data_IF_261564454207
#
_entry.id   IF_261564454207
#
_cell.length_a   1.000
_cell.length_b   1.000
_cell.length_c   1.000
_cell.angle_alpha   90.00
_cell.angle_beta   90.00
_cell.angle_gamma   90.00
#
_symmetry.space_group_name_H-M   'P 1'
#
loop_
_entity.id
_entity.type
_entity.pdbx_description
1 polymer ?
#
# COMPACT_ATOMS: atom_id res chain seq x y z
N UNK A 1 -65.66 -0.49 -42.78
CA UNK A 1 -64.75 -1.39 -41.38
C UNK A 1 -63.59 -1.37 -41.81
N UNK A 2 -62.40 -0.90 -40.83
CA UNK A 2 -61.23 -1.26 -41.02
C UNK A 2 -59.87 0.17 -41.19
N UNK A 3 -60.32 1.20 -41.47
CA UNK A 3 -59.12 2.40 -41.97
C UNK A 3 -59.10 3.02 -40.72
N UNK A 4 -59.95 2.96 -39.51
CA UNK A 4 -59.77 3.58 -38.09
C UNK A 4 -59.33 2.12 -37.11
N UNK A 5 -59.13 1.09 -37.29
CA UNK A 5 -58.29 0.31 -36.48
C UNK A 5 -57.31 0.07 -36.65
N UNK A 6 -56.82 0.48 -38.51
CA UNK A 6 -54.99 0.54 -38.85
C UNK A 6 -54.37 1.73 -37.98
N UNK A 7 -54.97 2.72 -38.37
CA UNK A 7 -54.49 4.18 -37.49
C UNK A 7 -54.24 3.98 -35.82
N UNK A 8 -55.04 3.29 -35.13
CA UNK A 8 -55.10 3.14 -33.66
C UNK A 8 -53.90 1.85 -33.51
N UNK A 9 -53.66 0.93 -34.01
CA UNK A 9 -52.98 -0.08 -34.28
C UNK A 9 -51.48 0.69 -34.04
N UNK A 10 -51.43 1.29 -35.44
CA UNK A 10 -49.80 1.78 -35.82
C UNK A 10 -49.52 2.94 -34.86
N UNK A 11 -50.45 4.12 -34.25
CA UNK A 11 -50.24 4.46 -32.99
C UNK A 11 -50.30 3.69 -31.51
N UNK A 12 -50.16 2.91 -31.33
CA UNK A 12 -49.99 2.03 -30.33
C UNK A 12 -48.71 1.30 -30.76
N UNK A 13 -47.84 1.26 -31.85
CA UNK A 13 -46.74 0.85 -32.33
C UNK A 13 -45.96 1.90 -31.82
N UNK A 14 -46.11 2.91 -32.10
CA UNK A 14 -45.60 4.28 -32.02
C UNK A 14 -45.04 4.72 -30.92
N UNK A 15 -46.20 4.45 -30.07
CA UNK A 15 -45.59 4.78 -28.40
C UNK A 15 -45.00 3.48 -27.04
N UNK A 16 -44.88 2.53 -27.73
CA UNK A 16 -44.20 1.37 -27.35
C UNK A 16 -42.36 1.32 -27.88
N UNK A 17 -42.44 1.95 -28.47
CA UNK A 17 -40.57 2.48 -29.13
C UNK A 17 -39.75 3.51 -28.31
N UNK A 18 -40.70 4.78 -27.37
CA UNK A 18 -40.20 5.70 -26.99
C UNK A 18 -40.53 5.44 -25.36
N UNK A 19 -39.94 4.37 -24.59
CA UNK A 19 -39.45 4.33 -23.44
C UNK A 19 -37.72 4.02 -23.51
N UNK A 20 -37.63 4.59 -24.17
CA UNK A 20 -36.07 5.39 -24.01
C UNK A 20 -36.06 5.20 -22.70
N UNK A 21 -35.50 4.23 -21.91
CA UNK A 21 -34.71 4.40 -20.58
C UNK A 21 -34.41 5.97 -20.27
N UNK A 22 -34.48 7.04 -20.08
CA UNK A 22 -33.92 8.00 -19.75
C UNK A 22 -33.00 6.98 -18.43
N UNK A 23 -31.97 7.03 -18.46
CA UNK A 23 -31.14 6.88 -17.46
C UNK A 23 -31.45 7.46 -16.05
N UNK A 24 -32.02 7.32 -15.07
CA UNK A 24 -31.84 8.43 -14.26
C UNK A 24 -30.89 8.70 -13.67
N UNK A 25 -30.19 9.87 -13.29
CA UNK A 25 -28.96 10.50 -13.51
C UNK A 25 -28.75 9.70 -12.01
N UNK A 26 -26.93 9.28 -12.11
CA UNK A 26 -26.89 9.06 -10.54
C UNK A 26 -26.01 9.65 -9.54
N UNK A 27 -26.54 9.67 -8.53
CA UNK A 27 -25.26 10.51 -7.34
C UNK A 27 -24.74 9.42 -6.62
N UNK A 28 -23.58 9.12 -6.58
CA UNK A 28 -22.55 8.43 -6.04
C UNK A 28 -21.68 9.36 -5.40
N UNK A 29 -20.87 8.97 -4.45
CA UNK A 29 -20.13 9.55 -3.70
C UNK A 29 -18.60 9.07 -3.47
N UNK A 30 -17.81 9.30 -3.76
CA UNK A 30 -15.85 9.15 -3.35
C UNK A 30 -15.36 9.42 -2.22
N UNK A 31 -15.24 8.43 -1.30
CA UNK A 31 -14.53 8.72 -0.22
C UNK A 31 -12.94 8.50 -0.26
N UNK A 32 -11.69 9.52 -0.61
CA UNK A 32 -10.54 9.05 -0.64
C UNK A 32 -9.83 9.20 0.84
N UNK A 33 -8.58 8.63 0.78
CA UNK A 33 -7.42 8.40 1.86
C UNK A 33 -6.58 9.21 1.18
N UNK A 34 -5.51 10.10 1.90
CA UNK A 34 -4.35 11.08 1.33
C UNK A 34 -3.43 9.81 0.51
N UNK A 35 -3.60 9.23 -0.33
CA UNK A 35 -2.57 8.48 -1.26
C UNK A 35 -1.94 9.24 -2.42
N UNK A 36 -0.80 9.89 -2.25
CA UNK A 36 -0.56 11.13 -2.85
C UNK A 36 -1.79 12.23 -3.21
N UNK A 37 -1.28 12.52 -4.18
CA UNK A 37 -2.86 13.62 -4.97
C UNK A 37 -4.36 13.30 -4.69
N UNK A 38 -4.22 11.49 -4.55
CA UNK A 38 -5.86 11.32 -4.08
C UNK A 38 -6.27 12.02 -2.93
N UNK A 39 -5.68 12.61 -1.88
CA UNK A 39 -5.52 13.44 -0.94
C UNK A 39 -5.70 15.18 -0.82
N UNK A 40 -5.88 15.54 -2.35
CA UNK A 40 -6.45 16.82 -2.61
C UNK A 40 -7.41 16.77 -3.56
N UNK A 41 -8.34 17.39 -3.21
CA UNK A 41 -9.97 17.72 -4.00
C UNK A 41 -9.57 18.08 -5.03
N UNK A 42 -8.55 18.86 -5.52
CA UNK A 42 -8.35 19.75 -6.89
C UNK A 42 -8.03 18.76 -7.84
N UNK A 43 -7.24 17.67 -7.57
CA UNK A 43 -6.77 17.05 -8.24
C UNK A 43 -7.32 15.56 -8.69
N UNK A 44 -8.33 15.25 -7.81
CA UNK A 44 -9.81 14.53 -7.81
C UNK A 44 -10.69 15.00 -8.72
N UNK A 45 -10.61 15.96 -8.17
CA UNK A 45 -11.71 16.69 -8.84
C UNK A 45 -11.69 16.75 -11.00
N UNK A 46 -10.11 16.84 -10.84
CA UNK A 46 -9.39 16.92 -12.33
C UNK A 46 -10.09 15.52 -13.25
N UNK A 47 -9.88 14.56 -12.34
CA UNK A 47 -9.96 13.12 -12.68
C UNK A 47 -12.10 13.11 -12.76
N UNK A 48 -12.58 13.05 -11.81
CA UNK A 48 -14.31 13.41 -11.80
C UNK A 48 -14.49 14.20 -13.03
N UNK A 49 -13.94 15.43 -13.49
CA UNK A 49 -14.12 15.89 -14.80
C UNK A 49 -14.22 15.64 -16.01
N UNK A 50 -13.15 14.37 -16.12
CA UNK A 50 -13.17 14.08 -17.07
C UNK A 50 -13.93 12.47 -17.83
N UNK A 51 -14.32 12.15 -16.43
CA UNK A 51 -15.10 11.38 -16.05
C UNK A 51 -16.53 11.74 -16.68
N UNK A 52 -17.09 12.66 -16.16
CA UNK A 52 -18.25 13.55 -16.38
C UNK A 52 -18.47 14.07 -17.95
N UNK A 53 -17.64 14.55 -18.57
CA UNK A 53 -17.17 14.65 -20.12
C UNK A 53 -17.98 13.43 -20.73
N UNK A 54 -17.84 12.11 -20.51
CA UNK A 54 -17.99 10.68 -21.10
C UNK A 54 -19.53 10.41 -20.37
N UNK A 55 -19.49 10.02 -18.89
CA UNK A 55 -20.59 9.64 -18.21
C UNK A 55 -21.41 11.27 -17.62
N UNK A 56 -22.06 12.03 -18.38
CA UNK A 56 -22.67 13.31 -17.43
C UNK A 56 -24.12 12.97 -16.61
N UNK A 57 -24.27 11.59 -16.84
CA UNK A 57 -25.80 11.49 -16.19
C UNK A 57 -25.01 10.63 -14.83
N UNK A 58 -24.01 11.03 -14.34
CA UNK A 58 -23.23 10.10 -13.11
C UNK A 58 -22.26 11.19 -12.31
N UNK A 59 -23.42 12.14 -11.29
CA UNK A 59 -22.35 12.70 -10.52
C UNK A 59 -21.57 12.17 -9.16
N UNK A 60 -20.34 12.76 -9.40
CA UNK A 60 -19.46 11.71 -8.46
C UNK A 60 -19.08 13.02 -7.47
N UNK A 61 -19.40 12.71 -6.57
CA UNK A 61 -18.96 13.91 -4.94
C UNK A 61 -17.72 13.32 -4.29
N UNK A 62 -16.93 13.94 -3.91
CA UNK A 62 -15.44 13.41 -3.35
C UNK A 62 -15.50 14.20 -1.78
N UNK A 63 -14.96 13.36 -0.94
CA UNK A 63 -14.98 13.69 0.39
C UNK A 63 -13.59 13.44 0.47
N UNK A 64 -12.44 14.14 1.48
CA UNK A 64 -11.28 13.19 1.56
C UNK A 64 -11.23 12.96 3.30
N UNK A 65 -10.39 11.72 3.63
CA UNK A 65 -10.08 11.20 4.83
C UNK A 65 -8.82 11.42 5.42
N UNK A 66 -8.74 11.57 6.73
CA UNK A 66 -7.42 11.54 6.71
C UNK A 66 -7.07 9.75 7.27
N UNK A 67 -5.67 9.54 8.37
CA UNK A 67 -5.57 7.95 8.67
C UNK A 67 -5.38 8.48 10.18
N UNK A 68 -6.19 9.56 11.00
CA UNK A 68 -6.00 9.91 12.41
C UNK A 68 -7.66 9.34 12.44
N UNK A 69 -8.74 9.90 11.86
CA UNK A 69 -9.57 9.71 12.07
C UNK A 69 -10.74 9.45 11.18
N UNK A 70 -10.15 8.80 9.40
CA UNK A 70 -11.07 8.69 8.78
C UNK A 70 -11.31 7.17 8.43
N UNK A 71 -11.01 6.16 9.43
CA UNK A 71 -12.10 4.85 9.99
C UNK A 71 -12.67 4.99 10.62
N UNK A 72 -12.63 5.82 11.82
CA UNK A 72 -13.95 6.37 12.90
C UNK A 72 -15.23 6.91 11.37
N UNK A 73 -15.04 7.99 10.82
CA UNK A 73 -16.12 8.34 10.16
C UNK A 73 -16.13 7.60 9.26
N UNK A 74 -15.44 6.64 8.62
CA UNK A 74 -16.00 5.58 7.41
C UNK A 74 -16.84 4.70 8.81
N UNK A 75 -16.26 4.27 9.90
CA UNK A 75 -17.35 2.91 10.60
C UNK A 75 -18.63 3.84 11.43
N UNK A 76 -18.87 5.39 11.10
CA UNK A 76 -19.97 6.11 11.68
C UNK A 76 -20.73 5.99 10.63
N UNK A 77 -19.77 6.35 9.41
CA UNK A 77 -21.04 6.28 8.59
C UNK A 77 -21.99 5.29 8.15
N UNK A 78 -21.27 3.95 8.01
CA UNK A 78 -21.83 2.29 7.78
C UNK A 78 -23.25 2.58 8.81
N UNK A 79 -22.21 2.34 10.32
CA UNK A 79 -23.50 2.49 11.26
C UNK A 79 -24.66 3.41 11.27
N UNK A 80 -24.38 4.67 10.93
CA UNK A 80 -25.60 5.66 10.11
C UNK A 80 -26.36 5.13 8.31
N UNK A 81 -26.18 4.42 7.73
CA UNK A 81 -26.45 3.56 7.04
C UNK A 81 -26.30 4.74 5.77
N UNK A 82 -25.14 5.52 5.55
CA UNK A 82 -24.76 6.48 4.92
C UNK A 82 -22.81 6.22 4.40
N UNK A 83 -22.59 4.90 4.20
CA UNK A 83 -21.59 4.69 3.44
C UNK A 83 -21.27 5.42 2.26
N UNK A 84 -20.27 5.70 2.30
CA UNK A 84 -19.91 6.10 0.51
C UNK A 84 -20.18 4.85 -0.34
N UNK A 85 -20.16 5.34 -1.82
CA UNK A 85 -20.53 4.49 -2.69
C UNK A 85 -18.98 3.49 -3.08
N UNK A 86 -18.18 4.77 -3.06
CA UNK A 86 -16.64 4.14 -3.51
C UNK A 86 -15.83 4.96 -2.10
N UNK A 87 -14.68 3.83 -2.12
CA UNK A 87 -14.06 4.52 -1.54
C UNK A 87 -12.21 4.11 -2.21
N UNK A 88 -11.67 4.96 -1.43
CA UNK A 88 -9.77 4.63 -1.73
C UNK A 88 -9.40 4.49 -1.11
N UNK A 89 -8.37 2.84 -1.01
CA UNK A 89 -7.46 2.68 0.09
C UNK A 89 -7.19 1.43 -0.48
N UNK A 90 -6.48 1.04 0.88
CA UNK A 90 -5.60 -0.40 0.52
C UNK A 90 -6.32 -1.83 1.30
N UNK A 91 -5.83 -2.71 0.95
CA UNK A 91 -6.72 -4.15 0.60
C UNK A 91 -6.83 -4.36 2.29
N UNK A 92 -5.76 -3.85 3.43
CA UNK A 92 -6.07 -4.25 4.82
C UNK A 92 -7.45 -3.48 5.47
N UNK A 93 -7.54 -2.21 4.62
CA UNK A 93 -9.06 -1.96 5.17
C UNK A 93 -10.50 -2.89 4.23
N UNK A 94 -10.07 -2.48 2.53
CA UNK A 94 -11.15 -2.76 1.76
C UNK A 94 -11.58 -4.50 1.52
N UNK A 95 -10.38 -5.13 1.77
CA UNK A 95 -10.26 -7.11 1.98
C UNK A 95 -10.42 -7.29 3.21
N UNK A 96 -9.51 -6.45 4.09
CA UNK A 96 -9.39 -7.52 5.57
C UNK A 96 -10.26 -7.21 6.65
N UNK A 97 -10.97 -5.56 6.46
CA UNK A 97 -11.68 -5.16 7.63
C UNK A 97 -13.21 -4.98 6.87
N UNK A 98 -13.40 -4.26 5.71
CA UNK A 98 -14.99 -3.99 5.63
C UNK A 98 -15.44 -5.30 5.06
N UNK A 99 -14.67 -5.54 3.82
CA UNK A 99 -14.77 -6.52 2.96
C UNK A 99 -14.88 -7.92 3.64
N UNK A 100 -14.29 -8.31 4.88
CA UNK A 100 -14.91 -9.61 5.24
C UNK A 100 -15.43 -9.16 6.38
N UNK A 101 -16.09 -8.16 6.90
CA UNK A 101 -17.31 -8.08 7.68
C UNK A 101 -18.92 -8.36 6.60
N UNK A 102 -18.66 -7.92 5.10
CA UNK A 102 -19.61 -8.26 4.14
C UNK A 102 -20.40 -7.00 4.06
N UNK A 103 -19.44 -5.58 4.11
CA UNK A 103 -19.81 -4.56 3.79
C UNK A 103 -19.50 -4.41 2.52
N UNK A 104 -19.16 -4.32 1.74
CA UNK A 104 -18.62 -4.73 0.16
C UNK A 104 -18.69 -5.46 -0.88
N UNK A 105 -19.04 -4.97 -2.28
CA UNK A 105 -19.65 -5.74 -3.07
C UNK A 105 -18.19 -6.25 -3.44
N UNK A 106 -18.74 -7.87 -4.17
CA UNK A 106 -17.58 -8.24 -4.81
C UNK A 106 -17.75 -7.93 -6.18
N UNK A 107 -16.07 -7.90 -6.66
CA UNK A 107 -16.22 -6.82 -7.99
C UNK A 107 -15.10 -8.03 -8.80
N UNK A 108 -15.82 -9.13 -8.62
CA UNK A 108 -15.46 -10.39 -9.29
C UNK A 108 -15.91 -10.23 -10.98
N UNK A 109 -17.00 -9.59 -11.15
CA UNK A 109 -16.73 -9.03 -12.54
C UNK A 109 -16.18 -8.20 -13.50
N UNK A 110 -16.00 -6.83 -12.21
CA UNK A 110 -14.45 -6.45 -12.82
C UNK A 110 -13.04 -7.01 -12.96
N UNK A 111 -12.87 -7.95 -12.25
CA UNK A 111 -11.76 -9.04 -12.59
C UNK A 111 -11.81 -9.55 -13.77
N UNK A 112 -12.90 -10.33 -14.27
CA UNK A 112 -13.03 -10.80 -15.31
C UNK A 112 -12.83 -10.67 -16.87
N UNK A 113 -12.63 -9.15 -16.74
CA UNK A 113 -12.39 -8.39 -17.77
C UNK A 113 -10.76 -8.35 -18.15
N UNK A 114 -10.79 -8.51 -19.74
CA UNK A 114 -8.94 -9.04 -20.04
C UNK A 114 -7.83 -7.80 -19.35
N UNK A 115 -8.29 -6.58 -19.52
CA UNK A 115 -7.26 -5.27 -18.75
C UNK A 115 -6.49 -6.03 -17.38
N UNK A 116 -7.79 -6.83 -16.52
CA UNK A 116 -7.61 -7.15 -15.46
C UNK A 116 -6.35 -8.10 -15.27
N UNK A 117 -6.63 -9.38 -15.73
CA UNK A 117 -5.50 -10.54 -16.27
C UNK A 117 -4.06 -9.72 -16.30
N UNK A 118 -4.04 -8.46 -16.71
CA UNK A 118 -2.87 -7.74 -16.99
C UNK A 118 -2.10 -7.22 -15.40
N UNK A 119 -2.86 -7.28 -14.34
CA UNK A 119 -2.26 -6.91 -12.96
C UNK A 119 -1.43 -8.21 -12.47
N UNK A 120 -0.12 -7.64 -11.88
CA UNK A 120 0.62 -8.22 -11.77
C UNK A 120 0.05 -9.52 -10.09
N UNK A 121 0.31 -10.58 -10.25
CA UNK A 121 -0.33 -11.97 -9.43
C UNK A 121 0.17 -11.90 -8.04
N UNK A 122 0.87 -11.06 -7.34
CA UNK A 122 1.19 -10.74 -5.97
C UNK A 122 -0.10 -9.66 -5.85
N UNK A 123 -0.11 -8.65 -6.56
CA UNK A 123 -1.06 -7.77 -6.42
C UNK A 123 -2.62 -7.93 -6.70
N UNK A 124 -2.86 -9.22 -7.37
CA UNK A 124 -4.20 -9.27 -7.42
C UNK A 124 -4.27 -10.67 -6.24
N UNK A 125 -3.74 -11.47 -5.48
CA UNK A 125 -3.83 -12.12 -4.67
C UNK A 125 -4.25 -11.33 -3.34
N UNK A 126 -3.60 -9.73 -3.07
CA UNK A 126 -3.95 -9.03 -2.07
C UNK A 126 -5.68 -8.53 -1.95
N UNK A 127 -6.17 -8.15 -3.32
CA UNK A 127 -7.56 -7.71 -3.58
C UNK A 127 -8.43 -8.89 -3.40
N UNK A 128 -8.46 -9.97 -2.84
CA UNK A 128 -9.56 -11.09 -2.65
C UNK A 128 -9.62 -11.39 -1.09
N UNK A 129 -10.33 -12.25 -0.99
CA UNK A 129 -10.59 -13.09 0.65
C UNK A 129 -10.29 -14.51 0.14
N UNK A 130 -10.32 -15.04 1.30
CA UNK A 130 -9.42 -16.52 0.83
C UNK A 130 -10.80 -17.52 0.62
N UNK A 131 -11.69 -16.82 0.34
CA UNK A 131 -13.13 -17.72 -0.29
C UNK A 131 -13.66 -17.42 -1.29
N UNK A 132 -12.35 -16.34 -2.52
CA UNK A 132 -12.53 -15.77 -3.74
C UNK A 132 -13.30 -14.20 -3.96
N UNK A 133 -13.45 -13.82 -3.25
CA UNK A 133 -14.59 -12.69 -3.33
C UNK A 133 -13.42 -11.42 -3.33
N UNK A 134 -13.84 -10.42 -4.59
CA UNK A 134 -12.65 -9.39 -4.64
C UNK A 134 -13.30 -8.03 -3.84
N UNK A 135 -12.68 -7.52 -3.26
CA UNK A 135 -13.05 -6.29 -2.48
C UNK A 135 -12.83 -4.87 -2.97
N UNK A 136 -11.34 -5.06 -3.70
CA UNK A 136 -10.47 -4.13 -4.24
C UNK A 136 -10.67 -4.37 -5.87
N UNK A 137 -10.56 -2.93 -6.41
CA UNK A 137 -9.64 -3.39 -7.95
C UNK A 137 -8.82 -2.31 -7.81
N UNK A 138 -7.09 -2.72 -7.93
CA UNK A 138 -6.25 -1.80 -7.94
C UNK A 138 -6.14 -0.59 -8.60
N UNK A 139 -5.22 0.42 -8.12
CA UNK A 139 -4.66 1.16 -9.47
C UNK A 139 -3.11 1.22 -9.24
N UNK A 140 -2.78 1.23 -8.08
CA UNK A 140 -1.40 1.78 -8.03
C UNK A 140 -0.83 0.90 -6.72
N UNK A 141 0.70 0.58 -6.77
CA UNK A 141 1.44 0.36 -5.70
C UNK A 141 2.55 1.54 -5.49
N UNK A 142 3.48 1.46 -4.17
CA UNK A 142 4.50 1.49 -3.60
C UNK A 142 5.65 0.53 -3.17
N UNK A 143 6.74 0.38 -3.09
CA UNK A 143 7.63 -0.86 -2.17
C UNK A 143 7.63 0.53 -1.00
N UNK A 144 7.69 -0.03 -0.06
CA UNK A 144 9.26 0.55 1.03
C UNK A 144 10.48 -0.07 0.80
N UNK A 145 11.20 0.95 0.77
CA UNK A 145 12.82 -0.09 1.12
C UNK A 145 13.99 1.07 2.19
N UNK A 146 15.09 0.64 1.90
CA UNK A 146 15.84 1.86 2.81
C UNK A 146 16.86 2.59 1.72
N UNK A 147 17.14 3.86 2.80
CA UNK A 147 18.36 4.63 2.29
C UNK A 147 19.79 4.72 2.76
N UNK A 148 20.35 4.81 2.36
CA UNK A 148 22.02 5.17 3.07
C UNK A 148 22.37 6.58 3.23
N UNK A 149 23.48 6.80 3.65
CA UNK A 149 24.03 7.93 3.02
C UNK A 149 25.38 7.39 2.27
N UNK A 150 25.33 7.60 0.92
CA UNK A 150 25.96 7.44 0.48
C UNK A 150 27.72 7.80 0.87
N UNK A 151 28.16 9.45 0.59
CA UNK A 151 29.05 10.01 1.35
C UNK A 151 29.48 9.08 2.27
N UNK A 152 28.98 9.08 3.29
CA UNK A 152 29.23 8.46 4.59
C UNK A 152 29.74 6.92 4.15
N UNK A 153 29.16 5.89 4.04
CA UNK A 153 29.58 5.00 3.00
C UNK A 153 30.72 4.25 2.64
N UNK A 154 30.92 5.60 1.50
CA UNK A 154 31.67 5.72 0.40
C UNK A 154 33.23 5.81 1.80
N UNK A 155 32.80 6.76 3.22
CA UNK A 155 34.08 7.59 3.26
C UNK A 155 34.81 6.38 4.51
N UNK A 156 33.43 5.53 4.71
CA UNK A 156 34.05 4.21 5.72
C UNK A 156 34.27 3.15 4.55
N UNK A 157 34.61 2.84 3.36
CA UNK A 157 34.71 1.58 2.44
C UNK A 157 33.95 0.79 2.32
N UNK A 158 32.82 0.97 3.07
CA UNK A 158 31.35 0.62 3.02
C UNK A 158 30.96 -0.05 1.76
N UNK A 159 30.94 0.68 0.79
CA UNK A 159 30.55 0.71 -0.34
C UNK A 159 30.70 -0.79 -1.34
N UNK A 160 31.46 -1.53 -0.78
CA UNK A 160 32.55 -2.41 -1.11
C UNK A 160 31.41 -3.80 -0.98
N UNK A 161 30.66 -3.93 -0.06
CA UNK A 161 29.89 -4.82 0.93
C UNK A 161 28.26 -4.53 -0.44
N UNK A 162 28.10 -3.57 -0.82
CA UNK A 162 26.74 -3.28 -1.72
C UNK A 162 26.54 -3.77 -3.18
N UNK A 163 25.85 -4.15 -3.69
CA UNK A 163 25.67 -4.32 -5.50
C UNK A 163 25.23 -3.01 -5.40
N UNK A 164 25.69 -1.99 -5.99
CA UNK A 164 24.95 -0.59 -6.39
C UNK A 164 24.28 -0.60 -7.77
N UNK A 165 24.43 -1.45 -8.39
CA UNK A 165 23.90 -1.88 -9.65
C UNK A 165 22.06 -2.31 -10.04
N UNK A 166 22.29 -3.05 -8.73
CA UNK A 166 20.93 -3.75 -8.54
C UNK A 166 20.40 -3.02 -7.33
N UNK A 167 20.78 -2.48 -6.27
CA UNK A 167 20.77 -1.56 -5.46
C UNK A 167 20.30 -2.56 -4.11
N UNK A 168 21.26 -3.82 -3.90
CA UNK A 168 20.64 -4.73 -3.14
C UNK A 168 21.90 -5.40 -2.01
N UNK A 169 21.82 -5.91 -1.17
CA UNK A 169 22.80 -6.90 -0.55
C UNK A 169 22.80 -7.98 0.38
N UNK A 170 23.89 -8.85 0.25
CA UNK A 170 23.60 -10.02 1.43
C UNK A 170 23.23 -9.29 3.20
N UNK A 171 22.81 -10.74 3.35
CA UNK A 171 22.94 -10.20 4.90
C UNK A 171 24.31 -10.37 5.95
N UNK A 172 25.27 -10.76 4.81
CA UNK A 172 26.91 -10.58 5.35
C UNK A 172 27.40 -9.18 5.19
N UNK A 173 27.10 -8.80 3.78
CA UNK A 173 27.26 -7.41 3.47
C UNK A 173 26.35 -6.06 4.25
N UNK A 174 25.44 -6.29 4.52
CA UNK A 174 25.05 -5.80 5.77
C UNK A 174 25.92 -5.01 7.04
N UNK A 175 25.62 -6.41 7.78
CA UNK A 175 26.67 -6.36 8.74
C UNK A 175 28.34 -6.13 8.55
N UNK A 176 28.88 -6.53 7.49
CA UNK A 176 30.10 -5.66 7.39
C UNK A 176 29.85 -4.47 6.40
N UNK A 177 29.09 -3.52 6.17
CA UNK A 177 29.00 -2.44 5.99
C UNK A 177 28.26 -2.61 7.48
N UNK A 178 27.51 -2.44 8.44
CA UNK A 178 27.44 -1.62 9.43
C UNK A 178 28.77 -1.60 10.43
N UNK A 179 29.60 -2.71 10.53
CA UNK A 179 30.38 -2.76 11.55
C UNK A 179 31.82 -1.66 10.60
N UNK A 180 32.05 -1.72 9.42
CA UNK A 180 32.66 -0.42 8.84
C UNK A 180 32.34 0.72 8.99
N UNK A 181 30.51 1.44 9.42
CA UNK A 181 30.96 2.28 9.47
C UNK A 181 30.94 2.92 10.80
N UNK A 182 30.52 1.66 12.01
CA UNK A 182 30.78 2.25 13.40
C UNK A 182 31.94 1.77 13.47
N UNK A 183 33.23 1.48 12.83
CA UNK A 183 34.76 1.22 13.20
C UNK A 183 35.00 2.82 12.56
N UNK A 184 34.68 3.21 11.33
CA UNK A 184 34.63 4.62 11.18
C UNK A 184 34.35 5.96 12.02
N UNK A 185 33.21 5.32 13.30
CA UNK A 185 33.39 6.26 14.13
C UNK A 185 31.88 7.09 14.03
N UNK A 186 30.94 6.01 13.17
CA UNK A 186 29.37 6.38 12.94
C UNK A 186 28.71 5.63 14.24
N UNK A 187 28.56 6.19 15.91
CA UNK A 187 28.62 5.48 16.61
C UNK A 187 26.93 4.85 16.60
N UNK A 188 25.73 5.63 15.76
CA UNK A 188 24.37 5.34 15.41
C UNK A 188 24.07 5.03 13.87
N UNK A 189 24.24 4.00 13.23
CA UNK A 189 24.71 3.25 12.23
C UNK A 189 22.91 3.15 11.84
N UNK A 190 22.12 2.60 12.25
CA UNK A 190 20.59 2.56 11.97
C UNK A 190 19.77 2.26 13.58
N UNK A 191 18.47 2.68 13.47
CA UNK A 191 17.85 2.80 14.23
C UNK A 191 16.35 1.61 13.83
N UNK A 192 16.18 0.75 14.84
CA UNK A 192 14.83 0.07 14.15
C UNK A 192 13.45 0.63 15.07
N UNK A 193 13.26 1.48 14.38
CA UNK A 193 12.04 2.43 15.32
C UNK A 193 11.31 1.08 15.78
N UNK A 194 10.53 1.05 16.85
CA UNK A 194 9.49 0.96 17.27
C UNK A 194 8.25 1.57 17.79
N UNK A 195 7.97 2.60 17.55
CA UNK A 195 6.50 3.40 17.64
C UNK A 195 5.90 3.63 16.31
N UNK A 196 4.41 3.49 16.51
CA UNK A 196 3.83 3.86 15.64
C UNK A 196 3.64 3.49 14.41
N UNK A 197 2.60 3.47 13.56
CA UNK A 197 1.98 2.62 12.38
C UNK A 197 2.87 3.49 11.02
N UNK A 198 2.80 4.67 10.96
CA UNK A 198 4.26 5.22 10.12
C UNK A 198 5.00 4.34 9.20
N UNK A 199 5.46 3.84 8.41
CA UNK A 199 6.30 3.37 7.83
C UNK A 199 7.22 2.13 8.41
N UNK A 200 5.64 1.01 9.24
CA UNK A 200 6.13 0.26 10.13
C UNK A 200 7.07 -0.99 8.96
N UNK A 201 6.04 -0.86 7.90
CA UNK A 201 6.67 -2.09 6.94
C UNK A 201 8.28 -2.22 6.30
N UNK A 202 9.27 -0.92 6.96
CA UNK A 202 10.58 -1.35 6.95
C UNK A 202 11.25 -2.27 7.77
N UNK A 203 10.45 -1.98 9.45
CA UNK A 203 11.34 -2.97 9.96
C UNK A 203 11.15 -4.41 10.06
N UNK A 204 9.43 -4.50 9.23
CA UNK A 204 8.80 -5.93 8.83
C UNK A 204 10.37 -6.14 7.89
N UNK A 205 9.79 -5.70 6.82
CA UNK A 205 10.60 -5.90 5.48
C UNK A 205 12.06 -6.66 5.75
N UNK A 206 12.86 -5.54 7.06
CA UNK A 206 14.19 -5.57 7.48
C UNK A 206 14.27 -7.12 8.21
N UNK A 207 13.59 -7.59 8.96
CA UNK A 207 13.48 -8.20 10.03
C UNK A 207 13.01 -9.89 9.17
N UNK A 208 12.33 -9.96 8.10
CA UNK A 208 12.23 -10.95 7.31
C UNK A 208 12.87 -11.39 6.49
N UNK A 209 13.64 -10.29 5.31
CA UNK A 209 14.84 -10.60 4.55
C UNK A 209 15.98 -11.09 5.25
N UNK A 210 16.14 -10.60 6.21
CA UNK A 210 18.17 -10.94 6.83
C UNK A 210 17.90 -12.54 6.66
N UNK A 211 16.90 -13.11 6.93
CA UNK A 211 17.30 -14.62 6.89
C UNK A 211 16.05 -15.27 6.54
N UNK A 212 15.16 -14.87 5.72
CA UNK A 212 14.71 -15.75 4.68
C UNK A 212 12.99 -15.75 5.58
N UNK A 213 12.79 -14.96 7.11
CA UNK A 213 11.35 -15.23 7.42
C UNK A 213 10.15 -15.22 7.13
N UNK A 214 9.16 -15.20 7.77
CA UNK A 214 8.01 -14.48 7.13
C UNK A 214 7.15 -13.72 8.37
N UNK A 215 6.15 -13.20 8.10
CA UNK A 215 5.53 -12.94 9.06
C UNK A 215 3.78 -13.71 9.19
N UNK A 216 3.05 -13.91 8.31
CA UNK A 216 2.00 -14.97 8.09
C UNK A 216 2.84 -16.45 7.35
N UNK A 217 1.71 -17.61 7.68
CA UNK A 217 1.54 -18.67 6.55
C UNK A 217 1.06 -17.96 4.96
N UNK A 218 1.44 -18.66 4.46
CA UNK A 218 1.11 -18.33 2.55
C UNK A 218 -0.52 -18.25 2.74
N UNK A 219 -1.13 -19.14 3.07
CA UNK A 219 -2.46 -18.88 3.15
C UNK A 219 -3.27 -17.38 4.07
N UNK A 220 -2.70 -16.69 4.69
CA UNK A 220 -2.90 -15.29 5.43
C UNK A 220 -3.45 -15.97 6.51
N UNK A 221 -3.72 -17.25 7.34
CA UNK A 221 -4.50 -17.39 8.00
C UNK A 221 -4.21 -17.85 9.38
N UNK A 222 -2.75 -17.40 9.54
CA UNK A 222 -2.39 -17.39 10.89
C UNK A 222 -0.84 -16.68 10.44
N UNK A 223 -0.44 -16.04 11.85
CA UNK A 223 0.93 -15.33 11.75
C UNK A 223 1.85 -16.31 12.63
N UNK A 224 2.97 -15.99 11.45
CA UNK A 224 4.18 -17.10 11.83
C UNK A 224 5.66 -16.69 12.30
N UNK A 225 5.78 -15.31 12.53
CA UNK A 225 6.64 -14.43 12.90
C UNK A 225 8.01 -15.04 14.04
N UNK A 226 7.47 -16.07 14.37
CA UNK A 226 8.11 -17.07 15.85
C UNK A 226 9.36 -17.80 14.96
N UNK A 227 9.13 -17.87 13.42
CA UNK A 227 10.23 -18.76 12.80
C UNK A 227 11.70 -18.28 13.40
N UNK A 228 12.61 -19.66 13.73
CA UNK A 228 13.88 -19.33 13.36
C UNK A 228 14.46 -18.13 13.03
N UNK A 229 14.16 -17.63 11.60
CA UNK A 229 14.86 -17.26 11.02
C UNK A 229 14.70 -15.41 11.48
N UNK A 230 13.46 -15.53 11.91
CA UNK A 230 12.93 -13.92 12.15
C UNK A 230 13.52 -14.27 13.45
N UNK A 231 13.73 -14.85 14.70
CA UNK A 231 13.97 -14.67 15.67
C UNK A 231 15.91 -14.38 15.91
N UNK A 232 16.67 -15.39 15.10
CA UNK A 232 17.77 -14.92 14.60
C UNK A 232 18.09 -13.21 13.74
N UNK A 233 17.33 -13.02 13.21
CA UNK A 233 17.20 -11.37 12.35
C UNK A 233 17.29 -10.87 13.62
N UNK A 234 16.43 -10.89 14.59
CA UNK A 234 15.95 -9.91 15.86
C UNK A 234 17.34 -9.67 16.90
N UNK A 235 17.90 -11.37 16.93
CA UNK A 235 18.96 -11.46 18.10
C UNK A 235 20.36 -10.80 17.51
N UNK A 236 20.17 -10.83 15.94
CA UNK A 236 21.20 -10.27 15.09
C UNK A 236 21.16 -8.70 15.84
N UNK A 237 19.76 -8.07 14.92
CA UNK A 237 20.08 -6.58 14.96
C UNK A 237 20.36 -5.93 16.68
N UNK A 238 19.82 -6.95 17.77
CA UNK A 238 19.75 -6.42 19.39
C UNK A 238 21.43 -6.59 19.60
N UNK A 239 22.11 -7.28 19.14
CA UNK A 239 23.46 -7.74 19.36
C UNK A 239 24.73 -6.99 18.50
N UNK A 240 23.91 -6.29 17.18
CA UNK A 240 25.07 -5.70 16.26
C UNK A 240 25.39 -4.57 16.70
N UNK A 241 26.45 -3.55 17.17
CA UNK A 241 26.94 -2.80 17.13
C UNK A 241 27.26 -1.32 16.47
N UNK A 242 26.27 0.06 16.61
CA UNK A 242 26.06 0.73 15.86
C UNK A 242 24.49 1.01 15.49
N UNK A 243 23.39 -0.99 15.64
CA UNK A 243 22.10 -0.70 15.31
C UNK A 243 21.36 -0.94 17.07
N UNK A 244 20.54 -0.16 16.82
CA UNK A 244 19.57 0.27 18.28
C UNK A 244 18.64 -0.12 17.66
N UNK A 245 17.55 -0.67 19.43
CA UNK A 245 15.80 -0.32 19.18
C UNK A 245 15.38 0.59 19.89
N UNK A 246 15.16 1.61 19.45
CA UNK A 246 14.55 2.48 20.60
C UNK A 246 13.27 3.04 20.36
N UNK A 247 12.32 2.36 21.60
CA UNK A 247 11.12 2.23 22.05
C UNK A 247 10.59 3.98 22.21
N UNK A 248 11.13 4.89 21.84
CA UNK A 248 10.51 6.22 21.81
C UNK A 248 10.48 6.60 20.22
N UNK A 249 11.41 5.76 19.14
CA UNK A 249 11.33 6.56 17.89
C UNK A 249 9.83 5.61 16.72
N UNK A 250 9.65 6.82 16.50
CA UNK A 250 8.36 6.02 15.37
C UNK A 250 9.16 6.28 13.79
N UNK A 251 8.58 5.94 12.55
CA UNK A 251 9.30 6.17 11.24
C UNK A 251 9.44 7.40 10.78
N UNK A 252 8.88 7.99 11.03
CA UNK A 252 8.84 10.08 10.86
C UNK A 252 10.31 10.57 11.53
N UNK A 253 10.75 10.07 12.94
CA UNK A 253 11.85 10.48 13.80
C UNK A 253 12.92 10.19 12.99
N UNK A 254 13.03 8.45 12.86
CA UNK A 254 13.59 7.87 12.49
C UNK A 254 14.49 8.83 10.82
N UNK A 255 13.64 8.73 10.04
CA UNK A 255 13.94 9.74 8.74
C UNK A 255 14.48 10.84 9.07
N UNK A 256 13.86 11.46 10.12
CA UNK A 256 14.63 13.06 10.29
C UNK A 256 16.00 12.83 11.02
N UNK A 257 16.38 11.64 11.90
CA UNK A 257 17.66 11.30 12.74
C UNK A 257 18.56 10.95 11.22
N UNK A 258 18.20 10.81 10.32
CA UNK A 258 18.79 9.95 8.96
C UNK A 258 19.02 11.17 8.22
N UNK A 259 18.31 12.04 7.75
CA UNK A 259 18.16 13.37 7.05
C UNK A 259 19.38 14.61 7.51
N UNK A 260 19.28 14.32 8.74
CA UNK A 260 20.42 14.83 9.63
C UNK A 260 21.78 14.47 10.22
N UNK A 261 22.21 13.33 9.08
CA UNK A 261 23.01 12.77 9.72
C UNK A 261 22.99 12.03 11.11
N UNK A 262 22.38 11.75 12.14
CA UNK A 262 23.04 10.86 13.32
C UNK A 262 22.61 9.67 12.94
N UNK A 263 21.85 9.18 11.87
CA UNK A 263 21.99 7.61 11.44
C UNK A 263 22.48 7.67 10.14
N UNK A 264 23.29 6.70 9.85
CA UNK A 264 23.72 6.43 8.30
C UNK A 264 23.05 5.90 7.34
N UNK A 265 22.06 5.00 7.81
CA UNK A 265 21.00 4.28 7.04
C UNK A 265 19.40 4.79 7.31
N UNK A 266 18.36 4.77 6.85
CA UNK A 266 17.23 4.80 7.12
C UNK A 266 16.60 3.28 6.84
N UNK A 267 15.43 2.98 7.67
CA UNK A 267 15.09 1.34 7.27
C UNK A 267 13.32 1.93 6.91
N UNK A 268 12.92 3.26 7.31
CA UNK A 268 11.70 3.17 6.90
C UNK A 268 11.74 4.74 5.39
N UNK A 269 11.57 4.23 4.52
CA UNK A 269 12.08 5.23 3.36
C UNK A 269 11.28 4.70 2.08
N UNK A 270 10.94 5.21 1.14
CA UNK A 270 10.16 5.21 0.03
C UNK A 270 10.43 6.33 -0.85
N UNK A 271 9.99 6.34 -2.16
CA UNK A 271 10.17 7.40 -3.36
C UNK A 271 9.81 8.72 -2.54
N UNK A 272 8.70 8.89 -1.75
CA UNK A 272 8.23 10.11 -1.34
C UNK A 272 9.02 10.63 -0.47
N UNK A 273 9.56 10.33 0.31
CA UNK A 273 10.73 10.48 1.36
C UNK A 273 11.52 11.49 0.49
N UNK A 274 12.18 10.42 -0.54
CA UNK A 274 13.18 11.29 -1.77
C UNK A 274 12.81 12.34 -2.22
N UNK A 275 11.97 12.18 -3.15
CA UNK A 275 11.09 13.80 -3.85
C UNK A 275 10.46 14.46 -2.78
N UNK A 276 10.78 14.41 -1.83
CA UNK A 276 10.47 15.78 -0.59
C UNK A 276 11.52 16.41 -0.06
N UNK A 277 12.42 15.49 -0.18
CA UNK A 277 14.19 15.90 0.63
C UNK A 277 14.70 16.33 -0.70
N UNK A 278 14.44 16.03 -1.93
CA UNK A 278 14.93 16.45 -3.47
C UNK A 278 14.63 18.07 -4.05
N UNK A 279 12.85 17.95 -3.57
CA UNK A 279 12.81 19.38 -3.95
C UNK A 279 12.90 20.81 -2.35
N UNK A 280 12.67 20.05 -1.47
CA UNK A 280 13.57 21.29 -0.63
C UNK A 280 14.97 21.57 -0.42
N UNK A 281 15.76 20.65 -0.63
CA UNK A 281 17.21 20.58 -0.58
C UNK A 281 17.77 20.74 0.88
N UNK A 282 16.99 19.79 1.83
CA UNK A 282 17.46 19.91 3.22
C UNK A 282 18.38 18.81 3.70
N UNK A 283 19.08 18.21 2.65
CA UNK A 283 19.77 16.63 2.72
C UNK A 283 21.02 17.24 1.92
N UNK A 284 22.25 17.16 3.10
CA UNK A 284 23.46 17.79 2.28
C UNK A 284 24.36 16.42 1.66
N UNK A 285 23.96 14.97 1.85
CA UNK A 285 24.68 14.13 1.33
C UNK A 285 24.00 13.78 -0.30
N UNK A 286 25.20 12.28 -0.71
CA UNK A 286 23.99 12.17 -1.63
C UNK A 286 22.96 10.66 -0.95
N UNK A 287 21.50 10.74 -1.10
CA UNK A 287 20.53 9.33 -0.43
C UNK A 287 20.87 8.26 -1.58
N UNK A 288 20.54 7.23 -1.29
CA UNK A 288 21.09 6.35 -2.05
C UNK A 288 20.07 4.79 -1.59
N UNK A 289 19.01 4.72 -2.24
CA UNK A 289 18.33 3.80 -2.10
C UNK A 289 18.54 2.02 -2.30
N UNK A 290 18.22 1.73 -1.28
CA UNK A 290 18.37 -0.09 -1.17
C UNK A 290 17.04 -0.88 -1.04
N UNK A 291 17.28 -1.88 -1.06
CA UNK A 291 16.43 -2.86 -0.74
C UNK A 291 17.07 -3.56 0.62
N UNK A 292 16.21 -3.97 1.36
CA UNK A 292 16.49 -4.76 2.69
C UNK A 292 17.49 -5.85 2.75
N UNK A 293 18.19 -6.19 3.36
CA UNK A 293 19.40 -6.52 3.25
C UNK A 293 19.02 -8.45 3.45
N UNK A 294 19.39 -8.79 2.17
CA UNK A 294 18.83 -10.54 1.69
C UNK A 294 19.50 -11.38 1.49
N UNK A 295 19.69 -12.81 1.81
CA UNK A 295 20.54 -13.94 1.55
C UNK A 295 20.33 -14.09 -0.64
N UNK A 296 18.56 -14.07 -0.18
CA UNK A 296 17.91 -14.46 -1.53
C UNK A 296 17.12 -13.04 -2.19
N UNK A 297 16.46 -13.05 -3.41
CA UNK A 297 15.38 -12.32 -3.77
C UNK A 297 15.02 -11.39 -2.91
N UNK A 298 15.64 -10.09 -2.72
CA UNK A 298 14.36 -9.18 -1.46
C UNK A 298 13.21 -9.58 -1.64
N UNK A 299 12.34 -9.47 -0.66
CA UNK A 299 10.76 -9.12 -0.57
C UNK A 299 10.80 -7.73 0.22
N UNK A 300 10.19 -6.58 -0.75
CA UNK A 300 9.92 -5.78 -0.20
C UNK A 300 8.19 -5.57 0.38
N UNK A 301 8.30 -4.65 1.68
CA UNK A 301 6.42 -4.39 1.73
C UNK A 301 6.12 -3.15 1.27
N UNK A 302 5.22 -3.17 0.88
CA UNK A 302 4.45 -1.78 0.64
C UNK A 302 2.86 -1.10 0.75
N UNK A 303 2.29 -0.08 -0.25
CA UNK A 303 1.10 0.29 -0.06
C UNK A 303 0.50 -0.44 -1.97
N UNK A 304 -1.05 -0.97 -1.66
CA UNK A 304 -1.53 -1.01 -2.59
C UNK A 304 -2.95 -0.56 -2.34
N UNK A 305 -3.16 0.41 -3.43
CA UNK A 305 -4.78 0.70 -3.28
C UNK A 305 -5.06 0.73 -4.99
N UNK A 306 -6.72 0.76 -4.26
CA UNK A 306 -7.25 1.08 -5.53
C UNK A 306 -9.01 2.02 -4.93
N UNK A 307 -9.75 1.23 -5.64
CA UNK A 307 -11.16 0.94 -5.86
C UNK A 307 -12.10 0.02 -4.61
N UNK A 308 -12.84 0.10 -3.78
CA UNK A 308 -13.69 -0.54 -3.26
C UNK A 308 -15.42 -0.39 -3.25
N UNK A 309 -15.94 -0.81 -3.64
CA UNK A 309 -17.32 -0.25 -3.26
C UNK A 309 -18.19 -1.16 -2.20
N UNK A 310 -19.04 -0.04 -1.24
CA UNK A 310 -19.81 -0.26 -0.71
C UNK A 310 -21.09 -0.78 -1.13
N UNK A 311 -21.83 -1.95 -0.37
CA UNK A 311 -22.99 -2.43 -0.56
C UNK A 311 -23.82 -1.50 0.06
N UNK A 312 -24.49 -0.80 -0.87
CA UNK A 312 -25.30 0.10 0.02
C UNK A 312 -27.02 -0.43 -0.60
N UNK A 313 -27.50 -1.90 -0.68
CA UNK A 313 -28.33 -2.38 -1.55
C UNK A 313 -29.28 -1.15 -3.30
N UNK A 314 -28.02 -0.42 -3.49
CA UNK A 314 -28.88 0.57 -4.63
C UNK A 314 -28.27 -0.04 -5.70
N UNK A 315 -28.83 -1.16 -6.59
CA UNK A 315 -28.02 -1.75 -7.86
C UNK A 315 -28.03 -1.07 -8.80
N UNK A 316 -28.66 0.32 -8.89
CA UNK A 316 -28.17 1.22 -10.02
C UNK A 316 -26.74 2.38 -9.30
N UNK A 317 -26.79 2.25 -7.77
CA UNK A 317 -25.68 3.20 -7.46
C UNK A 317 -24.43 2.73 -7.54
N UNK A 318 -24.70 0.97 -7.35
CA UNK A 318 -23.38 0.21 -7.39
C UNK A 318 -23.14 0.20 -8.95
N UNK A 319 -24.05 0.10 -9.70
CA UNK A 319 -23.40 -0.12 -11.12
C UNK A 319 -22.62 1.16 -12.05
N UNK A 320 -23.12 2.43 -11.09
CA UNK A 320 -22.42 3.86 -11.25
C UNK A 320 -21.24 3.56 -11.12
N UNK A 321 -20.99 3.27 -9.97
CA UNK A 321 -19.66 3.04 -8.89
C UNK A 321 -18.64 2.33 -9.89
N UNK A 322 -19.03 0.77 -10.27
CA UNK A 322 -18.54 0.21 -11.28
C UNK A 322 -18.19 0.86 -12.61
N UNK A 323 -18.86 1.71 -12.91
CA UNK A 323 -18.82 2.33 -14.18
C UNK A 323 -17.42 3.35 -14.22
N UNK A 324 -17.44 4.14 -12.74
CA UNK A 324 -16.31 4.81 -12.72
C UNK A 324 -15.00 4.37 -12.72
N UNK A 325 -15.08 2.97 -11.82
CA UNK A 325 -14.08 2.04 -11.43
C UNK A 325 -13.50 1.56 -13.24
N UNK A 326 -14.49 1.06 -13.60
CA UNK A 326 -13.70 0.82 -15.21
C UNK A 326 -13.22 2.01 -16.14
N UNK A 327 -13.66 3.15 -15.77
CA UNK A 327 -13.28 4.18 -16.43
C UNK A 327 -11.63 5.03 -16.01
N UNK A 328 -11.67 4.95 -14.95
CA UNK A 328 -10.42 4.89 -14.08
C UNK A 328 -9.08 3.91 -14.28
N UNK A 329 -9.72 2.95 -14.84
CA UNK A 329 -8.89 2.07 -14.72
C UNK A 329 -8.23 0.68 -16.02
N UNK A 330 -9.45 0.92 -17.06
CA UNK A 330 -9.30 0.00 -18.37
C UNK A 330 -8.51 1.22 -19.44
N UNK A 331 -9.04 2.10 -19.64
CA UNK A 331 -8.05 2.96 -20.60
C UNK A 331 -6.70 3.40 -20.16
N UNK A 332 -6.05 3.34 -21.24
CA UNK A 332 -4.35 3.28 -20.39
C UNK A 332 -3.76 5.12 -20.52
N UNK A 333 -4.53 5.65 -21.17
CA UNK A 333 -4.24 7.37 -21.00
C UNK A 333 -5.14 7.57 -19.76
N UNK A 334 -6.52 7.05 -19.27
CA UNK A 334 -7.02 7.64 -17.63
C UNK A 334 -5.79 6.62 -17.09
N UNK A 335 -5.98 5.59 -16.95
CA UNK A 335 -5.15 4.61 -16.34
C UNK A 335 -3.85 5.28 -15.61
N UNK A 336 -2.84 6.08 -16.91
CA UNK A 336 -2.22 6.71 -16.59
C UNK A 336 -2.19 7.80 -15.13
N UNK A 337 -3.22 8.96 -15.57
CA UNK A 337 -3.93 9.58 -14.81
C UNK A 337 -4.16 9.95 -13.59
N UNK A 338 -4.69 8.53 -13.41
CA UNK A 338 -4.93 7.68 -12.14
C UNK A 338 -4.08 7.41 -11.07
N UNK A 339 -2.59 7.09 -11.70
CA UNK A 339 -1.42 5.86 -11.13
C UNK A 339 -0.55 7.90 -10.95
N UNK A 340 -0.77 8.53 -11.76
CA UNK A 340 0.11 9.48 -11.58
C UNK A 340 -0.49 10.48 -10.38
N UNK A 341 -1.57 10.77 -10.19
CA UNK A 341 -2.27 11.44 -9.23
C UNK A 341 -1.55 10.99 -7.76
N UNK A 342 -1.51 9.45 -8.05
CA UNK A 342 -0.85 8.92 -6.83
C UNK A 342 0.78 9.33 -6.39
N UNK A 343 1.35 9.58 -7.53
CA UNK A 343 2.82 9.65 -7.63
C UNK A 343 3.34 7.85 -7.28
N UNK A 344 2.76 7.06 -7.62
CA UNK A 344 3.27 5.49 -7.44
C UNK A 344 3.16 5.15 -8.63
N UNK A 345 3.38 3.96 -8.35
CA UNK A 345 3.38 2.68 -9.84
C UNK A 345 2.68 2.20 -10.02
N UNK A 346 2.28 2.08 -11.29
CA UNK A 346 0.95 1.28 -12.10
C UNK A 346 0.81 -0.46 -11.39
N UNK A 347 -0.17 -1.24 -11.54
CA UNK A 347 -0.23 -2.35 -10.61
C UNK A 347 -0.05 -3.45 -12.15
N UNK A 348 -0.02 -2.94 -13.06
CA UNK A 348 0.04 -3.58 -14.60
C UNK A 348 1.36 -3.05 -15.18
N UNK A 349 1.50 -3.46 -16.38
CA UNK A 349 2.55 -3.11 -17.31
C UNK A 349 2.25 -1.62 -18.05
N UNK A 350 2.70 -0.72 -17.56
CA UNK A 350 2.25 0.73 -18.20
C UNK A 350 3.74 1.40 -18.99
N UNK A 351 3.86 1.07 -20.30
CA UNK A 351 5.17 1.48 -20.91
C UNK A 351 5.52 3.40 -20.59
N UNK A 352 6.72 4.02 -20.31
CA UNK A 352 7.08 5.54 -20.12
C UNK A 352 5.96 6.27 -19.16
N UNK A 353 5.35 5.82 -17.83
CA UNK A 353 4.74 6.31 -17.10
C UNK A 353 5.53 7.25 -16.52
N UNK A 354 7.27 7.33 -16.37
CA UNK A 354 8.07 8.25 -15.31
C UNK A 354 9.07 8.74 -16.42
N UNK A 355 8.80 8.82 -17.33
CA UNK A 355 9.82 8.65 -18.72
C UNK A 355 10.33 10.08 -18.46
N UNK A 356 11.81 10.58 -17.81
CA UNK A 356 12.07 11.59 -17.85
C UNK A 356 12.40 12.44 -15.94
N UNK A 357 11.96 11.56 -15.33
CA UNK A 357 11.89 11.29 -14.13
C UNK A 357 13.17 10.46 -13.21
N UNK A 358 14.18 11.19 -12.86
CA UNK A 358 14.88 10.08 -12.51
C UNK A 358 15.00 9.45 -11.44
N UNK A 359 14.11 10.16 -10.25
CA UNK A 359 13.65 9.40 -8.96
C UNK A 359 12.57 8.55 -9.21
N UNK A 360 11.98 8.58 -10.43
CA UNK A 360 10.70 7.48 -10.59
C UNK A 360 11.26 6.62 -11.20
N UNK A 361 12.13 6.83 -11.51
CA UNK A 361 13.06 5.73 -12.42
C UNK A 361 13.57 4.95 -11.77
N UNK A 362 14.56 5.71 -10.86
CA UNK A 362 15.25 4.90 -9.85
C UNK A 362 14.69 4.32 -9.09
N UNK A 363 14.09 4.18 -8.64
CA UNK A 363 12.60 3.70 -7.82
C UNK A 363 11.69 2.72 -8.21
N UNK A 364 11.37 2.55 -9.21
CA UNK A 364 10.67 2.08 -10.39
C UNK A 364 11.26 0.73 -9.91
N UNK A 365 12.37 0.65 -9.67
CA UNK A 365 13.67 -1.00 -9.86
C UNK A 365 13.31 -1.41 -8.82
N UNK A 366 12.67 -1.31 -7.49
CA UNK A 366 11.95 -1.98 -6.37
C UNK A 366 10.46 -2.57 -6.42
N UNK A 367 10.36 -2.23 -7.27
CA UNK A 367 8.56 -2.51 -7.66
C UNK A 367 8.92 -4.42 -7.94
N UNK A 368 9.64 -4.66 -8.66
CA UNK A 368 10.23 -5.91 -9.13
C UNK A 368 10.78 -7.00 -7.71
N UNK A 369 10.61 -6.30 -6.78
CA UNK A 369 11.07 -6.83 -5.41
C UNK A 369 9.69 -6.90 -4.35
N UNK A 370 8.43 -6.51 -5.19
CA UNK A 370 7.35 -6.86 -4.42
C UNK A 370 7.16 -7.37 -3.91
N UNK A 371 7.09 -8.22 -2.22
CA UNK A 371 6.58 -9.46 -1.75
C UNK A 371 4.85 -9.28 -1.42
N UNK A 372 4.78 -11.00 -0.83
CA UNK A 372 3.40 -11.06 -0.17
C UNK A 372 3.09 -10.17 0.64
N UNK A 373 1.72 -9.65 0.57
CA UNK A 373 0.93 -8.43 0.95
C UNK A 373 0.20 -9.54 2.13
N UNK A 374 1.03 -9.91 3.51
CA UNK A 374 0.57 -10.75 4.31
C UNK A 374 -0.32 -9.22 4.88
N UNK A 375 -0.70 -8.79 4.72
CA UNK A 375 -1.40 -7.43 5.54
C UNK A 375 -2.98 -7.45 5.42
N UNK A 376 -3.09 -8.51 4.29
CA UNK A 376 -4.65 -8.77 4.54
C UNK A 376 -5.03 -9.86 5.51
N UNK A 377 -4.06 -10.76 6.42
CA UNK A 377 -4.79 -11.39 7.38
C UNK A 377 -5.69 -10.79 8.40
N UNK A 378 -6.31 -12.03 8.79
CA UNK A 378 -7.48 -11.28 9.64
C UNK A 378 -6.74 -11.10 11.18
N UNK A 379 -7.25 -10.05 11.76
CA UNK A 379 -6.54 -9.40 12.66
C UNK A 379 -5.72 -8.37 12.72
N UNK A 380 -5.28 -8.18 11.79
CA UNK A 380 -4.68 -7.27 10.91
C UNK A 380 -4.37 -6.28 11.91
N UNK A 381 -5.02 -5.30 12.42
CA UNK A 381 -4.84 -4.42 13.49
C UNK A 381 -4.73 -4.21 14.21
N UNK A 382 -4.89 -5.48 14.98
CA UNK A 382 -4.46 -5.74 16.31
C UNK A 382 -3.00 -6.47 16.50
N UNK A 383 -2.19 -7.36 15.52
CA UNK A 383 -1.27 -7.65 15.00
C UNK A 383 -0.12 -6.98 14.89
N UNK A 384 -0.48 -5.48 14.27
CA UNK A 384 0.62 -4.44 13.87
C UNK A 384 0.47 -3.87 15.07
N UNK A 385 -0.61 -3.68 15.90
CA UNK A 385 -0.18 -3.12 17.38
C UNK A 385 0.65 -3.76 18.09
N UNK A 386 0.72 -5.13 18.17
CA UNK A 386 1.41 -6.02 19.09
C UNK A 386 2.63 -6.33 18.79
N UNK A 387 2.85 -6.07 17.57
CA UNK A 387 4.18 -5.82 16.59
C UNK A 387 5.05 -4.67 17.29
N UNK A 388 4.90 -3.08 17.43
CA UNK A 388 5.52 -2.75 17.83
C UNK A 388 5.66 -2.78 18.99
N UNK A 389 4.53 -3.35 20.47
CA UNK A 389 4.70 -3.63 21.55
C UNK A 389 5.95 -4.67 21.96
N UNK A 390 6.05 -5.72 21.51
CA UNK A 390 7.32 -6.50 20.97
C UNK A 390 8.65 -5.87 20.56
N UNK A 391 8.92 -4.73 19.33
CA UNK A 391 9.82 -4.68 19.33
C UNK A 391 10.20 -3.26 20.29
N UNK A 392 9.53 -2.76 20.70
CA UNK A 392 9.87 -1.64 22.35
C UNK A 392 10.39 -2.44 23.46
N UNK A 393 9.84 -4.03 23.87
CA UNK A 393 9.77 -5.03 24.68
C UNK A 393 10.86 -5.46 24.03
N UNK A 394 12.06 -5.89 23.32
CA UNK A 394 12.93 -6.14 22.87
C UNK A 394 14.14 -4.82 23.42
N UNK A 395 13.68 -3.67 22.31
CA UNK A 395 14.87 -2.80 23.02
C UNK A 395 15.03 -1.89 24.41
N UNK A 396 13.69 -2.96 24.96
CA UNK A 396 14.28 -2.66 26.47
C UNK A 396 14.77 -3.84 27.38
N UNK A 397 15.44 -4.66 26.56
CA UNK A 397 16.32 -5.90 27.21
C UNK A 397 15.35 -7.03 26.87
N UNK A 398 14.31 -7.24 26.70
CA UNK A 398 13.41 -8.52 26.82
C UNK A 398 14.07 -9.61 25.89
N UNK A 399 13.92 -10.83 26.07
CA UNK A 399 14.37 -12.02 25.20
C UNK A 399 13.72 -11.85 24.41
N UNK A 400 14.70 -12.23 22.90
CA UNK A 400 13.85 -12.16 21.37
C UNK A 400 13.11 -13.12 21.21
N UNK A 401 13.18 -14.11 21.79
CA UNK A 401 12.66 -15.35 21.20
C UNK A 401 10.80 -15.84 22.02
N UNK A 402 11.24 -14.92 23.12
CA UNK A 402 10.13 -15.02 24.31
C UNK A 402 9.21 -14.05 24.20
N UNK A 403 9.31 -12.79 23.56
CA UNK A 403 9.15 -11.75 23.07
C UNK A 403 8.25 -12.03 21.79
N UNK A 404 8.76 -12.39 21.01
CA UNK A 404 8.32 -13.10 19.68
C UNK A 404 7.14 -13.78 20.19
N UNK A 405 6.80 -15.64 20.78
CA UNK A 405 6.18 -16.14 20.63
C UNK A 405 4.90 -15.40 21.59
N UNK A 406 4.90 -14.14 22.51
CA UNK A 406 3.68 -13.27 22.98
C UNK A 406 3.43 -12.54 21.60
N UNK A 407 3.71 -12.06 20.82
CA UNK A 407 3.40 -11.90 19.61
C UNK A 407 2.67 -12.07 19.10
N UNK A 408 3.40 -13.59 18.08
CA UNK A 408 2.17 -14.72 17.62
C UNK A 408 1.56 -15.04 18.36
N UNK A 409 1.34 -15.30 19.84
CA UNK A 409 0.05 -15.81 20.60
C UNK A 409 -1.11 -14.87 19.96
N UNK A 410 -0.59 -13.63 20.75
CA UNK A 410 -1.21 -12.27 20.62
C UNK A 410 -2.07 -12.07 19.11
N UNK A 411 -1.45 -12.24 18.34
CA UNK A 411 -1.85 -11.91 16.54
C UNK A 411 -2.40 -13.48 16.07
N UNK A 412 -2.36 -13.94 16.53
CA UNK A 412 -2.97 -15.60 15.92
C UNK A 412 -4.40 -15.46 16.73
N UNK A 413 -4.42 -15.04 18.09
CA UNK A 413 -5.74 -14.84 19.15
C UNK A 413 -6.50 -13.44 18.16
N UNK A 414 -6.09 -12.63 17.77
CA UNK A 414 -6.62 -11.62 17.34
C UNK A 414 -7.43 -12.31 16.26
N UNK A 415 -6.59 -12.88 14.95
CA UNK A 415 -6.87 -14.09 13.81
C UNK A 415 -8.60 -14.96 14.31
N UNK A 416 -8.70 -15.11 15.55
CA UNK A 416 -9.23 -16.31 15.91
C UNK A 416 -9.21 -17.92 16.25
N UNK A 417 -7.69 -17.89 16.31
CA UNK A 417 -7.27 -19.11 15.87
C UNK A 417 -6.30 -19.64 17.16
#
# INVERSE_FOLDING_TARGET
MNKRLSLLLALCLIFSFALVNAASAQDITLWTYPVGNWGNAESVQALIDKFNEVYPDIHVTVELLDYTNGDDQVNTAIEGGQAPDLIFEGPERLVANWGAKGLMVDLADLWAADYAKEIYPAIESACHNTEGAYYEFPVCMTAHNMAINYDLFEAADALQYIDLENHTWTTEGFINAVNALYAYGQENVGAVYCSGQGGDQGTRALINNLYGGTFTNPEHTAYTADSAENVKALELLQSLDGINFDPSINGGEEIQLFCNETLAMAFCWNVAQEKTHAANQDVEFEIFPMAFPSNDTPKLQGGIWGFGIFDNGDAARIEAAKTFVKFMTEDNAIYTDAVTTSSYWPVRELEGIYAGDDIMTEYGLFMQYMGDYYQVTKGWAQARTEWWNMLQRIGAGGNVADEVAVFVANANAAAGN
#
